data_IF_182984562888
#
_entry.id   IF_182984562888
#
_cell.length_a   1.000
_cell.length_b   1.000
_cell.length_c   1.000
_cell.angle_alpha   90.00
_cell.angle_beta   90.00
_cell.angle_gamma   90.00
#
_symmetry.space_group_name_H-M   'P 1'
#
loop_
_entity.id
_entity.type
_entity.pdbx_description
1 polymer ?
#
# COMPACT_ATOMS: atom_id res chain seq x y z
N UNK A 1 -2.43 3.77 -24.39
CA UNK A 1 -4.28 3.80 -24.78
C UNK A 1 -4.03 3.88 -26.73
N UNK A 2 -3.74 4.32 -27.10
CA UNK A 2 -3.16 4.04 -29.16
C UNK A 2 -3.05 2.41 -29.08
N UNK A 3 -1.97 1.69 -28.65
CA UNK A 3 -2.16 0.70 -28.40
C UNK A 3 -3.32 -0.48 -28.14
N UNK A 4 -3.32 0.00 -27.27
CA UNK A 4 -5.21 -0.89 -26.66
C UNK A 4 -6.16 -0.58 -27.38
N UNK A 5 -6.53 0.76 -28.33
CA UNK A 5 -7.35 0.74 -29.59
C UNK A 5 -6.58 -0.06 -30.77
N UNK A 6 -6.01 0.27 -30.82
CA UNK A 6 -5.37 -0.85 -32.02
C UNK A 6 -5.53 -2.39 -31.97
N UNK A 7 -5.57 -2.88 -30.51
CA UNK A 7 -5.45 -4.45 -30.46
C UNK A 7 -6.97 -4.43 -29.87
N UNK A 8 -8.07 -3.36 -30.01
CA UNK A 8 -9.52 -3.78 -29.63
C UNK A 8 -9.67 -4.04 -28.52
N UNK A 9 -8.70 -3.55 -27.29
CA UNK A 9 -9.03 -4.00 -25.95
C UNK A 9 -9.93 -3.80 -25.37
N UNK A 10 -10.87 -4.93 -24.84
CA UNK A 10 -12.46 -4.50 -24.37
C UNK A 10 -12.46 -4.22 -22.88
N UNK A 11 -11.40 -4.43 -22.20
CA UNK A 11 -11.60 -4.26 -20.44
C UNK A 11 -10.37 -3.87 -20.45
N UNK A 12 -9.91 -2.86 -19.35
CA UNK A 12 -9.14 -1.78 -18.73
C UNK A 12 -9.10 -1.69 -17.55
N UNK A 13 -8.27 -2.77 -16.63
CA UNK A 13 -8.06 -2.96 -15.04
C UNK A 13 -6.55 -1.96 -14.75
N UNK A 14 -7.41 -1.12 -14.39
CA UNK A 14 -5.61 -0.11 -13.55
C UNK A 14 -5.85 0.14 -12.29
N UNK A 15 -4.43 -0.35 -11.83
CA UNK A 15 -4.30 -0.60 -10.38
C UNK A 15 -3.71 1.03 -10.36
N UNK A 16 -4.51 1.85 -9.87
CA UNK A 16 -4.15 2.61 -8.80
C UNK A 16 -4.11 3.03 -7.48
N UNK A 17 -4.27 4.04 -7.21
CA UNK A 17 -3.47 4.82 -5.42
C UNK A 17 -5.05 4.85 -4.91
N UNK A 18 -5.00 4.82 -3.82
CA UNK A 18 -6.44 5.45 -2.93
C UNK A 18 -5.96 6.62 -2.55
N UNK A 19 -4.69 6.95 -2.33
CA UNK A 19 -4.47 8.45 -2.72
C UNK A 19 -4.71 9.45 -3.63
N UNK A 20 -5.80 9.23 -4.74
CA UNK A 20 -6.48 10.18 -5.47
C UNK A 20 -7.93 10.77 -4.97
N UNK A 21 -8.55 9.95 -3.32
CA UNK A 21 -8.99 10.13 -3.16
C UNK A 21 -8.69 11.54 -2.29
N UNK A 22 -7.78 12.02 -1.85
CA UNK A 22 -7.22 12.96 -1.02
C UNK A 22 -7.92 14.47 -1.19
N UNK A 23 -8.18 15.35 -0.22
CA UNK A 23 -8.22 16.43 -0.76
C UNK A 23 -7.92 18.01 0.29
N UNK A 24 -6.42 18.55 -0.61
CA UNK A 24 -6.32 18.61 -1.62
C UNK A 24 -5.64 17.23 -2.24
N UNK A 25 -5.59 16.70 -3.61
CA UNK A 25 -5.35 15.38 -3.75
C UNK A 25 -3.36 15.13 -3.45
N UNK A 26 -2.73 14.31 -2.85
CA UNK A 26 -1.15 14.68 -2.30
C UNK A 26 -0.93 14.63 -3.89
N UNK A 27 1.01 14.68 -4.09
CA UNK A 27 1.54 14.57 -4.92
C UNK A 27 1.30 13.44 -5.89
N UNK A 28 1.40 12.23 -4.77
CA UNK A 28 1.79 10.81 -5.74
C UNK A 28 0.24 10.68 -6.38
N UNK A 29 -0.73 10.87 -5.35
CA UNK A 29 -2.26 10.58 -5.82
C UNK A 29 -2.56 11.61 -7.22
N UNK A 30 -1.79 12.85 -7.44
CA UNK A 30 -2.09 13.36 -8.39
C UNK A 30 -1.19 12.73 -9.99
N UNK A 31 -0.04 11.93 -9.59
CA UNK A 31 0.39 10.85 -10.38
C UNK A 31 -0.61 9.84 -10.53
N UNK A 32 -1.01 9.32 -9.97
CA UNK A 32 -2.63 8.19 -10.07
C UNK A 32 -3.53 8.74 -11.11
N UNK A 33 -3.92 9.81 -10.28
CA UNK A 33 -5.15 10.56 -11.03
C UNK A 33 -5.03 10.96 -12.19
N UNK A 34 -3.86 11.81 -12.99
CA UNK A 34 -3.62 11.78 -14.09
C UNK A 34 -3.66 10.79 -15.05
N UNK A 35 -3.30 9.80 -14.91
CA UNK A 35 -3.36 8.47 -15.47
C UNK A 35 -5.14 7.93 -15.36
N UNK A 36 -5.63 7.71 -14.43
CA UNK A 36 -7.24 7.53 -14.34
C UNK A 36 -8.23 8.46 -15.33
N UNK A 37 -7.64 9.70 -15.58
CA UNK A 37 -8.45 10.39 -16.63
C UNK A 37 -8.36 9.84 -18.03
N UNK A 38 -6.67 9.80 -18.08
CA UNK A 38 -6.33 9.65 -19.50
C UNK A 38 -7.27 8.41 -19.74
N UNK A 39 -7.05 7.17 -18.99
CA UNK A 39 -7.51 6.13 -19.20
C UNK A 39 -9.21 6.32 -19.65
N UNK A 40 -10.00 6.46 -18.43
CA UNK A 40 -11.42 7.00 -18.69
C UNK A 40 -11.79 7.95 -20.03
N UNK A 41 -11.01 8.77 -20.08
CA UNK A 41 -11.23 9.33 -21.33
C UNK A 41 -10.83 8.28 -22.84
N UNK A 42 -10.76 7.44 -22.78
CA UNK A 42 -9.49 6.65 -23.93
C UNK A 42 -10.39 5.00 -24.49
N UNK A 43 -12.27 4.70 -23.86
CA UNK A 43 -12.84 3.98 -24.67
C UNK A 43 -13.56 3.69 -23.83
N UNK A 44 -12.96 2.29 -24.00
CA UNK A 44 -13.67 0.90 -22.71
C UNK A 44 -13.37 1.40 -21.26
N UNK A 45 -14.95 1.00 -20.96
CA UNK A 45 -15.48 1.52 -19.41
C UNK A 45 -14.79 0.79 -18.54
N UNK A 46 -13.63 1.51 -17.82
CA UNK A 46 -12.46 1.40 -17.09
C UNK A 46 -12.73 0.55 -15.52
N UNK A 47 -11.67 -0.25 -15.18
CA UNK A 47 -12.36 -0.60 -13.40
C UNK A 47 -10.79 -0.39 -12.96
N UNK A 48 -11.26 1.19 -11.78
CA UNK A 48 -9.81 1.32 -10.68
C UNK A 48 -10.11 0.72 -9.76
N UNK A 49 -8.72 0.04 -9.36
CA UNK A 49 -8.47 -0.34 -8.50
C UNK A 49 -7.55 -0.02 -7.16
N UNK A 50 -8.09 0.68 -6.42
CA UNK A 50 -7.71 2.21 -5.35
C UNK A 50 -6.98 1.35 -4.28
N UNK A 51 -6.13 0.69 -4.22
CA UNK A 51 -5.27 0.17 -2.88
C UNK A 51 -4.40 0.89 -1.70
N UNK A 52 -4.84 0.81 -0.09
CA UNK A 52 -3.72 1.28 0.30
C UNK A 52 -2.39 0.80 -0.37
N UNK A 53 -1.63 1.55 1.11
CA UNK A 53 0.06 0.63 1.06
C UNK A 53 -0.37 -0.66 1.13
N UNK A 54 0.97 -1.56 0.89
CA UNK A 54 0.66 -2.54 0.79
C UNK A 54 2.02 -3.26 2.27
N UNK A 55 1.34 -4.96 2.43
CA UNK A 55 2.11 -5.43 3.69
C UNK A 55 3.23 -5.65 3.10
N UNK A 56 3.96 -5.81 1.85
CA UNK A 56 5.29 -6.10 1.14
C UNK A 56 5.87 -4.82 1.43
N UNK A 57 5.52 -3.74 2.03
CA UNK A 57 6.63 -2.60 2.21
C UNK A 57 6.84 -2.74 3.66
N UNK A 58 6.73 -3.79 4.57
CA UNK A 58 7.39 -4.25 5.76
C UNK A 58 8.64 -4.50 5.10
N UNK A 59 9.23 -5.28 4.00
CA UNK A 59 10.39 -5.74 3.70
C UNK A 59 11.30 -4.47 3.48
N UNK A 60 11.13 -3.06 3.87
CA UNK A 60 11.61 -2.01 4.05
C UNK A 60 12.21 -1.96 4.93
N UNK A 61 11.85 -2.73 6.24
CA UNK A 61 12.61 -2.76 7.65
C UNK A 61 13.30 -3.95 7.46
N UNK A 62 13.53 -4.81 6.41
CA UNK A 62 14.21 -5.80 6.62
C UNK A 62 15.67 -5.34 7.12
N UNK A 63 16.47 -4.02 6.23
CA UNK A 63 17.96 -3.61 6.91
C UNK A 63 18.15 -3.39 8.45
N UNK A 64 16.90 -2.81 9.26
CA UNK A 64 17.35 -2.61 10.62
C UNK A 64 17.01 -3.67 11.68
N UNK A 65 15.74 -4.66 11.22
CA UNK A 65 15.55 -5.89 11.44
C UNK A 65 16.53 -6.71 11.74
N UNK A 66 17.65 -6.70 10.57
CA UNK A 66 18.92 -7.63 10.95
C UNK A 66 19.59 -7.34 11.55
N UNK A 67 19.98 -6.06 11.40
CA UNK A 67 21.30 -5.29 12.10
C UNK A 67 21.04 -4.98 13.36
N UNK A 68 20.00 -4.49 13.71
CA UNK A 68 19.66 -4.30 15.34
C UNK A 68 18.16 -4.62 15.87
N UNK A 69 17.38 -5.10 15.06
CA UNK A 69 16.26 -5.77 15.99
C UNK A 69 15.33 -4.67 16.43
N UNK A 70 15.17 -3.46 15.26
CA UNK A 70 14.42 -2.28 15.56
C UNK A 70 13.48 -1.73 14.18
N UNK A 71 12.74 -0.85 14.21
CA UNK A 71 12.05 -0.22 12.81
C UNK A 71 11.69 0.78 13.52
N UNK A 72 12.32 1.67 11.59
CA UNK A 72 11.64 3.02 12.20
C UNK A 72 10.57 3.30 11.65
N UNK A 73 10.20 4.67 12.72
CA UNK A 73 8.65 5.02 12.61
C UNK A 73 8.37 6.27 12.17
N UNK A 74 7.72 6.59 11.02
CA UNK A 74 8.17 7.95 10.42
C UNK A 74 6.64 8.88 10.66
N UNK A 75 5.88 7.54 10.90
CA UNK A 75 4.03 8.04 10.89
C UNK A 75 3.44 8.18 12.70
N UNK A 76 4.02 7.77 13.61
CA UNK A 76 3.67 7.79 14.95
C UNK A 76 2.06 7.22 15.06
N UNK A 77 1.28 8.10 15.73
CA UNK A 77 0.13 8.17 16.18
C UNK A 77 -0.95 7.52 14.76
N UNK A 78 -0.36 7.99 13.38
CA UNK A 78 -0.81 7.49 12.17
C UNK A 78 -1.19 6.06 11.88
N UNK A 79 -2.34 5.73 11.43
CA UNK A 79 -3.41 4.51 11.53
C UNK A 79 -3.29 4.37 9.71
N UNK A 80 -3.23 2.78 9.75
CA UNK A 80 -2.97 2.20 8.20
C UNK A 80 -3.35 1.14 8.43
N UNK A 81 -4.23 0.68 7.05
CA UNK A 81 -5.12 -0.49 7.08
C UNK A 81 -4.45 -1.16 5.75
N UNK A 82 -2.98 -1.69 5.94
CA UNK A 82 -2.06 -2.24 4.21
C UNK A 82 -2.88 -3.48 4.13
N UNK A 83 -2.75 -3.58 2.78
CA UNK A 83 -3.39 -4.55 2.19
C UNK A 83 -2.65 -5.55 1.52
N UNK A 84 -2.69 -6.95 1.50
CA UNK A 84 -1.94 -8.13 0.82
C UNK A 84 -1.92 -7.91 -0.73
N UNK A 85 -0.51 -7.87 -1.03
CA UNK A 85 -0.82 -8.21 -2.78
C UNK A 85 -1.75 -9.02 -3.28
N UNK A 86 -1.51 -10.35 -2.51
CA UNK A 86 -2.41 -11.39 -2.84
C UNK A 86 -4.13 -11.36 -3.15
N UNK A 87 -4.47 -10.37 -2.20
CA UNK A 87 -6.05 -9.97 -2.64
C UNK A 87 -6.02 -8.78 -3.36
N UNK A 88 -5.43 -7.90 -3.85
CA UNK A 88 -5.42 -7.23 -5.03
C UNK A 88 -5.42 -7.62 -5.98
N UNK A 89 -4.71 -9.25 -6.07
CA UNK A 89 -4.45 -10.00 -7.48
C UNK A 89 -5.68 -10.54 -7.81
N UNK A 90 -6.65 -11.06 -6.61
CA UNK A 90 -7.59 -11.66 -6.68
C UNK A 90 -8.64 -10.83 -6.48
N UNK A 91 -8.81 -9.44 -6.18
CA UNK A 91 -9.55 -8.78 -6.67
C UNK A 91 -9.48 -8.48 -7.95
N UNK A 92 -8.12 -8.12 -8.61
CA UNK A 92 -8.11 -7.95 -9.93
C UNK A 92 -8.82 -8.82 -10.82
N UNK A 93 -8.72 -10.15 -10.69
CA UNK A 93 -8.97 -11.75 -11.34
C UNK A 93 -10.34 -11.54 -11.68
N UNK A 94 -11.08 -11.13 -10.39
CA UNK A 94 -12.60 -11.37 -10.32
C UNK A 94 -13.24 -10.04 -11.50
N UNK A 95 -12.48 -8.99 -11.24
CA UNK A 95 -12.65 -7.90 -11.99
C UNK A 95 -12.48 -7.58 -13.74
N UNK A 96 -11.54 -8.76 -13.73
CA UNK A 96 -11.03 -9.25 -15.33
C UNK A 96 -12.23 -9.90 -15.69
N UNK A 97 -12.47 -10.72 -14.58
CA UNK A 97 -13.18 -12.08 -15.12
C UNK A 97 -15.06 -12.26 -15.15
N UNK A 98 -15.11 -11.55 -14.60
CA UNK A 98 -16.84 -11.04 -14.24
C UNK A 98 -17.76 -10.00 -14.77
N UNK A 99 -18.73 -10.07 -14.97
CA UNK A 99 -19.31 -8.25 -15.44
C UNK A 99 -19.58 -7.90 -14.18
N UNK A 100 -20.06 -6.41 -14.81
CA UNK A 100 -20.49 -5.30 -13.66
C UNK A 100 -19.42 -4.42 -13.16
N UNK A 101 -18.37 -4.29 -13.86
CA UNK A 101 -17.32 -3.99 -12.71
C UNK A 101 -16.99 -2.84 -13.88
N UNK A 102 -17.61 -2.63 -14.89
CA UNK A 102 -17.50 -1.23 -16.00
C UNK A 102 -17.71 -0.11 -15.43
N UNK A 103 -16.83 0.63 -15.67
CA UNK A 103 -16.48 2.17 -15.04
C UNK A 103 -16.50 2.19 -13.53
N UNK A 104 -15.94 0.78 -12.40
CA UNK A 104 -16.35 0.68 -11.10
C UNK A 104 -14.65 1.33 -10.73
N UNK A 105 -14.92 2.08 -9.23
CA UNK A 105 -13.67 2.49 -8.76
C UNK A 105 -13.54 1.68 -7.39
N UNK A 106 -12.89 0.90 -7.22
CA UNK A 106 -12.29 -0.05 -5.29
C UNK A 106 -11.40 0.17 -4.95
N UNK A 107 -11.73 0.95 -3.88
CA UNK A 107 -11.07 1.23 -2.71
C UNK A 107 -10.24 0.10 -2.03
N UNK A 108 -9.03 -0.31 -2.31
CA UNK A 108 -8.89 -1.73 -1.48
C UNK A 108 -8.33 -1.42 -0.30
N UNK A 109 -8.65 -2.28 0.75
CA UNK A 109 -8.10 -2.24 2.53
C UNK A 109 -7.85 -3.55 2.75
N UNK A 110 -6.74 -3.23 3.36
CA UNK A 110 -6.54 -4.98 4.93
C UNK A 110 -8.13 -4.96 6.09
N UNK A 111 -7.88 -5.36 6.35
CA UNK A 111 -8.88 -5.36 7.47
C UNK A 111 -9.05 -4.57 8.71
N UNK A 112 -7.65 -4.44 9.11
CA UNK A 112 -7.63 -4.05 10.61
C UNK A 112 -6.96 -3.03 10.18
N UNK A 113 -7.50 -1.45 10.22
CA UNK A 113 -6.13 0.42 10.73
C UNK A 113 -5.17 -0.06 12.02
N UNK A 114 -4.13 -0.35 11.92
CA UNK A 114 -3.09 -0.41 12.71
C UNK A 114 -1.90 0.60 12.61
N UNK A 115 -1.24 1.50 13.64
CA UNK A 115 0.20 2.23 13.93
C UNK A 115 1.37 1.47 13.40
N UNK A 116 2.22 1.91 12.72
CA UNK A 116 3.13 1.37 12.39
C UNK A 116 3.84 0.13 13.90
N UNK A 117 3.52 1.16 15.00
CA UNK A 117 4.10 0.00 16.23
C UNK A 117 3.14 -1.31 16.57
N UNK A 118 1.98 -0.82 16.17
CA UNK A 118 1.24 -2.24 16.38
C UNK A 118 1.74 -2.79 15.36
N UNK A 119 1.75 -2.69 14.14
CA UNK A 119 2.21 -3.73 13.58
C UNK A 119 3.65 -4.45 13.52
N UNK A 120 4.38 -3.87 14.13
CA UNK A 120 5.81 -4.26 14.64
C UNK A 120 5.61 -5.37 15.27
N UNK A 121 4.79 -5.24 16.48
CA UNK A 121 4.50 -5.95 17.18
C UNK A 121 3.66 -7.21 16.74
N UNK A 122 2.78 -7.19 15.44
CA UNK A 122 2.33 -8.02 15.28
C UNK A 122 3.71 -9.07 14.13
N UNK A 123 4.39 -8.57 13.64
CA UNK A 123 5.46 -9.03 12.74
C UNK A 123 6.46 -10.01 13.94
N UNK A 124 6.59 -8.85 14.94
CA UNK A 124 7.43 -9.52 16.32
C UNK A 124 6.92 -10.60 16.71
N UNK A 125 5.68 -11.26 17.21
CA UNK A 125 5.09 -12.13 17.62
C UNK A 125 5.09 -13.31 16.38
N UNK A 126 5.30 -12.88 15.13
CA UNK A 126 4.55 -14.00 14.04
C UNK A 126 6.40 -14.49 13.56
N UNK A 127 7.06 -13.78 13.76
CA UNK A 127 8.95 -14.43 13.57
C UNK A 127 9.81 -14.88 15.43
N UNK A 128 8.80 -14.92 16.56
CA UNK A 128 9.17 -14.89 17.55
C UNK A 128 10.25 -14.04 18.21
N UNK A 129 10.21 -12.86 17.99
CA UNK A 129 11.41 -11.97 18.22
C UNK A 129 10.56 -10.40 18.35
N UNK A 130 11.15 -10.13 20.07
CA UNK A 130 10.57 -8.63 19.77
C UNK A 130 11.61 -7.65 19.24
N UNK A 131 11.11 -6.94 18.59
CA UNK A 131 11.29 -5.46 17.69
C UNK A 131 11.21 -4.02 18.01
N UNK A 132 12.22 -3.69 18.28
CA UNK A 132 12.36 -1.68 19.07
C UNK A 132 11.51 -1.49 17.76
N UNK A 133 10.57 -0.44 18.08
CA UNK A 133 10.14 0.91 17.23
C UNK A 133 11.17 2.55 17.83
N UNK A 134 11.44 2.35 16.96
CA UNK A 134 12.25 4.00 17.16
C UNK A 134 11.64 4.97 16.20
N UNK A 135 11.21 6.74 16.85
CA UNK A 135 10.80 7.00 15.94
C UNK A 135 12.35 7.92 15.19
N UNK A 136 11.24 8.40 13.69
CA UNK A 136 12.11 9.43 13.03
C UNK A 136 11.84 10.52 13.68
N UNK A 137 12.59 11.55 13.67
CA UNK A 137 12.71 13.10 14.00
C UNK A 137 12.17 13.54 12.92
N UNK A 138 12.10 13.45 12.22
CA UNK A 138 11.70 14.46 10.19
C UNK A 138 11.29 13.15 9.42
N UNK A 139 10.72 13.57 8.35
CA UNK A 139 9.77 12.85 7.33
C UNK A 139 10.94 12.51 5.95
N UNK A 140 11.92 13.57 5.90
CA UNK A 140 13.46 13.81 5.14
C UNK A 140 14.46 12.90 5.79
N UNK A 141 14.19 12.07 7.13
CA UNK A 141 15.26 11.41 7.64
C UNK A 141 14.69 9.64 7.07
N UNK A 142 13.15 9.81 6.90
CA UNK A 142 12.92 8.72 6.70
C UNK A 142 13.05 8.45 5.03
N UNK A 143 13.20 9.54 4.09
CA UNK A 143 13.51 9.37 2.52
C UNK A 143 14.67 9.13 2.56
N UNK A 144 15.76 9.72 3.35
CA UNK A 144 17.25 9.25 3.34
C UNK A 144 17.70 8.23 3.56
N UNK A 145 16.92 7.29 4.43
CA UNK A 145 16.69 6.10 5.05
C UNK A 145 16.44 4.84 4.34
N UNK A 146 15.45 5.22 3.26
CA UNK A 146 14.56 4.42 2.37
C UNK A 146 15.91 4.47 0.78
N UNK A 147 16.32 5.49 0.40
CA UNK A 147 17.10 5.78 -0.37
C UNK A 147 18.41 6.25 -0.05
N UNK A 148 18.99 5.43 -0.34
CA UNK A 148 20.64 5.94 0.52
C UNK A 148 21.67 6.48 -0.44
N UNK A 149 21.21 6.03 -1.63
CA UNK A 149 21.65 6.53 -2.84
C UNK A 149 20.97 7.77 -3.58
N UNK A 150 20.43 8.35 -2.50
CA UNK A 150 19.25 9.68 -3.12
C UNK A 150 17.83 9.24 -3.60
N UNK A 151 16.73 10.13 -3.74
CA UNK A 151 15.38 10.05 -4.80
C UNK A 151 15.91 11.04 -5.29
N UNK A 152 14.73 11.33 -6.41
CA UNK A 152 14.70 12.38 -7.13
C UNK A 152 13.73 13.19 -6.40
N UNK A 153 13.86 14.67 -6.49
CA UNK A 153 13.53 15.99 -5.76
C UNK A 153 12.07 15.23 -5.74
N UNK A 154 11.40 15.39 -6.71
CA UNK A 154 9.86 15.14 -6.65
C UNK A 154 9.32 13.77 -5.77
N UNK A 155 10.14 12.79 -5.88
CA UNK A 155 9.82 11.56 -5.03
C UNK A 155 9.76 11.99 -3.68
N UNK A 156 11.31 12.30 -3.47
CA UNK A 156 11.49 12.96 -2.17
C UNK A 156 10.04 13.64 -1.71
N UNK A 157 10.30 15.11 -2.39
CA UNK A 157 8.78 15.96 -1.28
C UNK A 157 7.96 14.97 -1.69
N UNK A 158 7.07 14.39 -2.33
CA UNK A 158 5.98 13.64 -2.43
C UNK A 158 5.74 12.46 -1.20
N UNK A 159 7.12 12.22 -1.07
CA UNK A 159 7.32 11.10 0.36
C UNK A 159 6.82 11.68 1.66
N UNK A 160 7.72 12.57 1.52
CA UNK A 160 7.66 13.63 2.85
C UNK A 160 5.98 14.01 2.96
N UNK A 161 5.32 14.84 1.83
CA UNK A 161 3.52 14.68 1.98
C UNK A 161 3.01 13.89 2.35
N UNK A 162 3.29 12.69 1.69
CA UNK A 162 2.66 11.09 2.08
C UNK A 162 2.50 11.08 3.62
N UNK A 163 3.83 10.94 4.28
CA UNK A 163 4.40 10.41 5.34
C UNK A 163 3.65 11.47 6.61
N UNK A 164 4.02 12.70 6.03
CA UNK A 164 3.35 14.08 7.26
C UNK A 164 1.79 13.45 6.95
N UNK A 165 0.89 13.42 5.94
CA UNK A 165 -0.47 12.96 6.11
C UNK A 165 -1.08 11.74 6.70
N UNK A 166 0.00 10.29 6.28
CA UNK A 166 0.15 9.59 7.19
C UNK A 166 -0.24 9.63 8.80
N UNK A 167 1.04 10.90 9.25
CA UNK A 167 0.69 10.46 10.79
C UNK A 167 -0.39 11.72 11.25
N UNK A 168 -0.99 12.33 10.57
CA UNK A 168 -1.84 13.10 10.89
C UNK A 168 -3.62 12.35 10.81
N UNK A 169 -3.70 11.08 9.66
CA UNK A 169 -4.92 10.22 9.68
C UNK A 169 -4.74 9.18 10.96
N UNK A 170 -5.08 9.22 11.99
CA UNK A 170 -5.45 8.94 13.19
C UNK A 170 -6.62 7.31 12.96
N UNK A 171 -7.26 7.59 12.14
CA UNK A 171 -8.57 7.08 11.89
C UNK A 171 -8.09 5.68 10.85
N UNK A 172 -7.80 5.82 9.66
CA UNK A 172 -7.17 4.82 8.76
C UNK A 172 -8.20 4.30 8.21
N UNK A 173 -8.34 4.68 6.71
CA UNK A 173 -9.27 4.41 5.75
C UNK A 173 -9.73 2.46 5.78
N UNK A 174 -10.81 2.35 6.16
CA UNK A 174 -11.19 0.92 5.59
C UNK A 174 -12.70 0.96 4.75
N UNK A 175 -12.72 -0.31 3.83
CA UNK A 175 -13.69 -0.48 2.90
C UNK A 175 -13.78 -1.92 2.83
N UNK A 176 -15.18 -2.35 2.95
CA UNK A 176 -15.72 -3.72 2.43
C UNK A 176 -15.21 -4.15 0.90
N UNK A 177 -14.71 -3.37 -0.30
CA UNK A 177 -15.16 -3.52 -2.05
C UNK A 177 -13.95 -4.62 -1.29
N UNK A 178 -13.20 -5.36 -0.84
CA UNK A 178 -12.22 -6.64 -1.06
C UNK A 178 -13.25 -7.47 -0.88
N UNK A 179 -13.46 -7.50 0.19
CA UNK A 179 -14.89 -8.77 1.09
C UNK A 179 -15.70 -8.95 -0.55
N UNK A 180 -16.53 -7.76 -0.57
CA UNK A 180 -17.40 -7.71 -1.57
C UNK A 180 -17.08 -8.47 -3.00
N UNK A 181 -15.59 -8.07 -3.42
CA UNK A 181 -15.48 -8.50 -4.74
C UNK A 181 -14.78 -10.15 -4.44
N UNK A 182 -14.25 -10.63 -3.54
CA UNK A 182 -13.82 -11.66 -3.80
C UNK A 182 -14.17 -13.23 -3.02
N UNK A 183 -15.34 -12.35 -2.03
CA UNK A 183 -16.10 -13.30 -1.44
C UNK A 183 -15.66 -13.96 0.14
N UNK A 184 -14.49 -13.09 0.08
CA UNK A 184 -14.17 -13.10 1.89
C UNK A 184 -13.72 -12.63 2.20
N UNK A 185 -12.81 -12.97 3.85
CA UNK A 185 -12.44 -11.48 4.49
C UNK A 185 -11.32 -11.19 3.74
N UNK A 186 -10.21 -9.95 3.91
CA UNK A 186 -9.12 -9.93 3.43
C UNK A 186 -8.31 -10.80 4.18
N UNK A 187 -6.56 -10.76 4.06
CA UNK A 187 -5.51 -10.91 4.82
C UNK A 187 -5.66 -10.08 6.09
N UNK A 188 -5.37 -10.78 7.13
CA UNK A 188 -5.13 -9.74 8.43
C UNK A 188 -3.11 -9.60 8.43
N UNK A 189 -2.57 -8.29 8.78
CA UNK A 189 -1.01 -8.11 8.63
C UNK A 189 -0.53 -9.37 9.16
N UNK A 190 -1.38 -10.23 10.45
CA UNK A 190 -0.68 -11.20 11.02
C UNK A 190 -0.78 -12.28 10.02
N UNK A 191 -1.68 -12.97 9.66
CA UNK A 191 -1.70 -13.49 8.74
C UNK A 191 -0.45 -14.02 7.26
N UNK A 192 -0.13 -12.28 6.82
CA UNK A 192 0.44 -12.49 6.21
C UNK A 192 1.82 -12.51 6.51
N UNK A 193 2.21 -11.68 8.06
CA UNK A 193 3.53 -12.17 8.27
C UNK A 193 3.55 -13.47 8.60
N UNK A 194 3.08 -14.32 9.05
CA UNK A 194 3.06 -15.71 9.13
C UNK A 194 3.46 -16.65 7.96
N UNK A 195 3.08 -16.37 7.06
CA UNK A 195 3.21 -16.43 5.67
C UNK A 195 4.83 -16.30 5.22
N UNK A 196 5.07 -15.25 5.74
CA UNK A 196 6.06 -14.32 4.87
C UNK A 196 7.62 -14.27 6.15
N UNK A 197 7.18 -15.16 7.56
CA UNK A 197 7.73 -14.92 8.30
C UNK A 197 9.37 -15.38 8.31
N UNK A 198 9.87 -16.14 6.96
CA UNK A 198 10.99 -16.77 6.40
C UNK A 198 12.01 -15.61 6.11
N UNK A 199 11.42 -14.31 5.25
CA UNK A 199 11.99 -13.42 4.80
C UNK A 199 12.62 -13.14 6.20
N UNK A 200 12.11 -12.53 7.45
CA UNK A 200 12.54 -12.07 8.55
C UNK A 200 13.10 -12.67 9.72
N UNK A 201 13.18 -14.04 9.17
CA UNK A 201 13.51 -14.93 9.89
C UNK A 201 14.81 -15.44 9.62
N UNK A 202 16.27 -14.63 9.54
CA UNK A 202 17.50 -15.28 9.63
C UNK A 202 18.62 -13.91 9.96
N UNK A 203 19.27 -13.90 11.04
CA UNK A 203 20.53 -13.49 11.31
C UNK A 203 20.84 -13.85 12.38
N UNK A 204 21.99 -14.23 13.05
CA UNK A 204 22.67 -15.22 13.91
C UNK A 204 22.66 -16.83 14.36
N UNK A 205 23.08 -17.58 13.69
CA UNK A 205 23.80 -18.36 14.66
C UNK A 205 24.93 -17.61 14.99
#
# INVERSE_FOLDING_TARGET
>A
MSAARTAGVRRIVYLSSYAVLGDPVPAMGRWHHAREQLIAAAGPAPTFLRPTGFMTNAFDWLPTIRSGGYVLDPIGPGRAAPIDPADIAAAAAVVLTEDGHENQQYTLTGPDASTLAEQVAILGAAIGRTLDVRPIATPEEAVRFRYPDGASPELAAAIVEGLTRMRADTTGLRTDDVRELIGRAPSTFGDWCERNAAAFGDLLK
#
